data_IF_550715535726
#
_entry.id   IF_550715535726
#
_cell.length_a   1.000
_cell.length_b   1.000
_cell.length_c   1.000
_cell.angle_alpha   90.00
_cell.angle_beta   90.00
_cell.angle_gamma   90.00
#
_symmetry.space_group_name_H-M   'P 1'
#
loop_
_entity.id
_entity.type
_entity.pdbx_description
1 polymer ?
#
# COMPACT_ATOMS: atom_id res chain seq x y z
N UNK A 1 -22.79 -8.97 -24.34
CA UNK A 1 -22.07 -8.76 -23.61
C UNK A 1 -22.41 -8.95 -22.38
N UNK A 2 -21.69 -10.22 -21.28
CA UNK A 2 -22.71 -10.11 -19.85
C UNK A 2 -22.38 -8.86 -19.19
N UNK A 3 -23.57 -8.19 -18.53
CA UNK A 3 -23.40 -6.65 -18.13
C UNK A 3 -22.31 -7.06 -16.77
N UNK A 4 -22.25 -8.27 -16.04
CA UNK A 4 -21.07 -8.33 -15.43
C UNK A 4 -19.52 -7.81 -15.55
N UNK A 5 -19.38 -8.30 -16.92
CA UNK A 5 -18.29 -7.69 -17.41
C UNK A 5 -17.76 -6.74 -17.55
N UNK A 6 -19.00 -5.83 -18.14
CA UNK A 6 -18.85 -4.08 -18.27
C UNK A 6 -18.20 -2.76 -17.31
N UNK A 7 -19.04 -3.14 -16.20
CA UNK A 7 -18.30 -2.11 -15.19
C UNK A 7 -16.91 -2.99 -14.75
N UNK A 8 -16.73 -3.74 -14.52
CA UNK A 8 -15.01 -4.14 -14.30
C UNK A 8 -14.38 -3.84 -15.45
N UNK A 9 -14.51 -3.83 -16.75
CA UNK A 9 -14.31 -2.86 -17.73
C UNK A 9 -13.73 -1.44 -17.99
N UNK A 10 -14.40 -0.89 -17.83
CA UNK A 10 -14.93 0.42 -16.97
C UNK A 10 -14.02 0.88 -15.94
N UNK A 11 -14.09 0.47 -15.23
CA UNK A 11 -13.07 0.46 -14.22
C UNK A 11 -11.88 0.76 -14.21
N UNK A 12 -11.56 -0.77 -15.13
CA UNK A 12 -9.92 -0.63 -15.60
C UNK A 12 -9.35 0.43 -16.24
N UNK A 13 -10.18 0.89 -17.49
CA UNK A 13 -10.21 2.10 -17.65
C UNK A 13 -9.81 3.24 -17.42
N UNK A 14 -10.53 3.90 -16.38
CA UNK A 14 -10.44 4.91 -15.49
C UNK A 14 -9.47 4.56 -14.50
N UNK A 15 -9.07 3.63 -14.07
CA UNK A 15 -7.45 3.50 -12.79
C UNK A 15 -6.43 3.72 -13.92
N UNK A 16 -6.75 2.86 -15.02
CA UNK A 16 -5.62 3.25 -16.37
C UNK A 16 -5.72 4.05 -16.87
N UNK A 17 -6.50 4.96 -17.16
CA UNK A 17 -6.47 6.46 -17.58
C UNK A 17 -5.96 7.53 -16.08
N UNK A 18 -6.05 7.27 -14.80
CA UNK A 18 -5.49 7.91 -14.01
C UNK A 18 -4.42 7.74 -14.21
N UNK A 19 -4.04 6.40 -14.01
CA UNK A 19 -2.38 6.20 -13.67
C UNK A 19 -2.06 6.73 -14.93
N UNK A 20 -1.85 6.68 -16.62
CA UNK A 20 -1.25 7.09 -17.21
C UNK A 20 -1.55 8.43 -18.06
N UNK A 21 -2.59 9.39 -17.28
CA UNK A 21 -2.92 10.57 -17.46
C UNK A 21 -3.86 10.60 -18.70
N UNK A 22 -4.13 9.24 -19.26
CA UNK A 22 -4.76 9.17 -20.75
C UNK A 22 -6.81 9.52 -20.55
N UNK A 23 -7.02 10.76 -21.50
CA UNK A 23 -8.51 11.42 -21.34
C UNK A 23 -9.36 10.79 -22.00
N UNK A 24 -8.93 9.22 -22.81
CA UNK A 24 -10.28 8.92 -23.69
C UNK A 24 -10.90 7.80 -23.52
N UNK A 25 -12.08 7.58 -22.27
CA UNK A 25 -13.01 6.59 -22.10
C UNK A 25 -14.79 7.01 -22.32
N UNK A 26 -14.80 6.64 -23.46
CA UNK A 26 -16.49 6.93 -23.71
C UNK A 26 -17.30 6.16 -22.21
N UNK A 27 -17.70 7.60 -21.35
CA UNK A 27 -19.26 6.70 -20.38
C UNK A 27 -20.28 6.24 -21.11
N UNK A 28 -20.62 4.92 -20.71
CA UNK A 28 -22.18 4.38 -21.15
C UNK A 28 -22.93 4.76 -20.79
N UNK A 29 -24.13 4.71 -21.71
CA UNK A 29 -25.29 5.49 -21.02
C UNK A 29 -26.64 4.45 -19.73
N UNK A 30 -25.36 3.69 -19.48
CA UNK A 30 -26.56 2.39 -18.21
C UNK A 30 -25.40 2.21 -17.83
N UNK A 31 -25.25 2.99 -16.64
CA UNK A 31 -23.80 2.37 -15.77
C UNK A 31 -24.44 1.70 -14.55
N UNK A 32 -24.31 0.69 -13.91
CA UNK A 32 -24.62 -0.17 -12.71
C UNK A 32 -24.12 0.48 -11.33
N UNK A 33 -24.02 1.68 -11.06
CA UNK A 33 -23.20 2.82 -10.04
C UNK A 33 -23.23 1.89 -8.49
N UNK A 34 -24.14 1.12 -8.63
CA UNK A 34 -24.12 0.51 -6.96
C UNK A 34 -22.84 -0.39 -7.23
N UNK A 35 -23.25 -1.53 -8.49
CA UNK A 35 -22.13 -2.37 -8.71
C UNK A 35 -20.35 -1.56 -8.51
N UNK A 36 -20.26 -1.00 -9.62
CA UNK A 36 -19.06 -0.07 -9.70
C UNK A 36 -18.61 0.24 -8.41
N UNK A 37 -19.23 0.97 -7.45
CA UNK A 37 -18.66 1.41 -6.46
C UNK A 37 -18.37 0.13 -5.70
N UNK A 38 -19.18 -1.12 -5.41
CA UNK A 38 -18.90 -2.10 -4.65
C UNK A 38 -17.39 -2.80 -4.66
N UNK A 39 -16.79 -3.13 -6.64
CA UNK A 39 -16.10 -3.28 -6.94
C UNK A 39 -14.53 -2.34 -6.23
N UNK A 40 -14.79 -0.92 -6.72
CA UNK A 40 -13.83 -0.42 -6.45
C UNK A 40 -13.33 -0.34 -5.04
N UNK A 41 -14.32 -0.22 -4.27
CA UNK A 41 -14.25 -0.69 -2.39
C UNK A 41 -13.65 -1.72 -2.51
N UNK A 42 -13.83 -2.71 -2.87
CA UNK A 42 -13.38 -4.66 -2.63
C UNK A 42 -12.09 -4.28 -3.20
N UNK A 43 -11.63 -3.80 -3.99
CA UNK A 43 -10.04 -3.48 -4.50
C UNK A 43 -9.41 -2.01 -3.98
N UNK A 44 -9.93 -1.41 -2.82
CA UNK A 44 -9.21 -0.56 -2.46
C UNK A 44 -9.24 0.43 -3.35
N UNK A 45 -9.53 0.81 -4.51
CA UNK A 45 -9.19 1.81 -5.38
C UNK A 45 -10.62 2.85 -5.81
N UNK A 46 -11.36 3.47 -4.96
CA UNK A 46 -12.42 4.16 -4.96
C UNK A 46 -11.67 5.34 -5.41
N UNK A 47 -10.63 5.96 -4.57
CA UNK A 47 -10.09 7.45 -5.07
C UNK A 47 -9.37 7.18 -6.39
N UNK A 48 -8.32 6.40 -6.92
CA UNK A 48 -8.09 6.27 -8.41
C UNK A 48 -9.17 6.43 -9.29
N UNK A 49 -10.88 5.49 -8.93
CA UNK A 49 -12.08 5.79 -10.05
C UNK A 49 -12.28 7.01 -10.09
N UNK A 50 -12.40 8.05 -8.66
CA UNK A 50 -12.74 9.28 -8.13
C UNK A 50 -12.64 9.68 -9.00
N UNK A 51 -11.00 10.00 -9.28
CA UNK A 51 -10.51 10.75 -10.09
C UNK A 51 -10.37 10.81 -11.48
N UNK A 52 -10.28 9.30 -11.93
CA UNK A 52 -10.55 8.77 -13.69
C UNK A 52 -12.01 9.02 -13.99
N UNK A 53 -13.34 9.29 -12.91
CA UNK A 53 -14.35 10.24 -13.49
C UNK A 53 -14.36 11.23 -13.90
N UNK A 54 -13.69 12.30 -12.80
CA UNK A 54 -13.52 13.53 -12.87
C UNK A 54 -12.50 13.86 -14.37
N UNK A 55 -11.92 13.30 -14.61
CA UNK A 55 -11.06 12.99 -15.97
C UNK A 55 -11.91 12.89 -16.75
N UNK A 56 -12.17 12.30 -16.80
CA UNK A 56 -13.47 12.22 -18.10
C UNK A 56 -15.06 12.25 -18.20
N UNK A 57 -14.89 13.72 -17.23
CA UNK A 57 -16.33 14.09 -16.76
C UNK A 57 -17.30 13.34 -16.94
N UNK A 58 -17.76 11.80 -16.20
CA UNK A 58 -18.69 11.12 -16.06
C UNK A 58 -19.80 11.73 -15.26
N UNK A 59 -21.27 11.88 -15.76
CA UNK A 59 -22.23 12.40 -15.00
C UNK A 59 -22.63 11.20 -14.09
N UNK A 60 -21.88 11.21 -13.00
CA UNK A 60 -22.52 10.05 -11.82
C UNK A 60 -23.48 10.46 -10.62
N UNK A 61 -24.73 9.69 -10.10
CA UNK A 61 -25.94 9.96 -9.65
C UNK A 61 -24.99 10.68 -8.32
N UNK A 62 -25.97 11.49 -8.00
CA UNK A 62 -25.27 12.14 -6.60
C UNK A 62 -25.01 11.80 -5.36
N UNK A 63 -25.72 10.28 -5.14
CA UNK A 63 -25.41 9.56 -3.75
C UNK A 63 -23.93 8.76 -3.98
N UNK A 64 -23.43 8.41 -5.47
CA UNK A 64 -22.29 7.72 -5.51
C UNK A 64 -21.12 8.59 -5.84
N UNK A 65 -21.47 10.25 -6.26
CA UNK A 65 -20.97 10.71 -6.26
C UNK A 65 -20.52 11.03 -5.01
N UNK A 66 -20.92 11.66 -4.31
CA UNK A 66 -20.81 11.96 -2.56
C UNK A 66 -19.83 10.67 -2.00
N UNK A 67 -20.10 9.31 -2.30
CA UNK A 67 -19.65 8.07 -1.89
C UNK A 67 -18.08 7.70 -1.91
N UNK A 68 -18.04 8.43 -3.49
CA UNK A 68 -16.58 8.33 -4.20
C UNK A 68 -15.67 9.68 -3.54
N UNK A 69 -16.55 10.84 -3.30
CA UNK A 69 -16.00 11.44 -3.31
C UNK A 69 -15.31 12.14 -1.93
N UNK A 70 -16.35 11.12 -0.84
CA UNK A 70 -15.88 11.07 0.89
C UNK A 70 -14.93 9.70 0.78
N UNK A 71 -14.67 8.80 0.31
CA UNK A 71 -13.84 7.97 -0.21
C UNK A 71 -12.39 8.41 -0.38
N UNK A 72 -12.44 9.30 -1.55
CA UNK A 72 -11.24 10.46 -1.94
C UNK A 72 -10.46 11.11 -0.93
N UNK A 73 -11.49 11.69 -0.12
CA UNK A 73 -11.04 12.74 1.21
C UNK A 73 -10.28 11.81 2.11
N UNK A 74 -10.87 10.82 2.69
CA UNK A 74 -10.36 9.49 3.28
C UNK A 74 -8.84 9.11 2.70
N UNK A 75 -8.89 8.75 1.66
CA UNK A 75 -7.58 8.46 1.21
C UNK A 75 -6.44 9.61 1.17
N UNK A 76 -6.83 10.80 0.45
CA UNK A 76 -5.93 12.02 1.20
C UNK A 76 -5.37 12.38 2.37
N UNK A 77 -6.29 12.35 3.47
CA UNK A 77 -6.11 12.34 5.07
C UNK A 77 -5.07 10.98 5.44
N UNK A 78 -5.55 9.64 4.64
CA UNK A 78 -4.51 8.62 5.11
C UNK A 78 -3.25 9.28 4.76
N UNK A 79 -3.06 9.40 3.26
CA UNK A 79 -1.98 9.88 2.57
C UNK A 79 -0.66 10.93 3.69
N UNK A 80 -1.84 12.03 4.39
CA UNK A 80 -0.88 12.55 5.00
C UNK A 80 -0.26 11.56 6.33
N UNK A 81 -1.50 11.18 6.93
CA UNK A 81 -0.45 10.29 8.21
C UNK A 81 0.35 9.47 7.65
N UNK A 82 0.28 8.62 6.39
CA UNK A 82 0.85 7.90 6.24
C UNK A 82 2.32 8.33 5.93
N UNK A 83 2.66 9.53 5.30
CA UNK A 83 3.65 10.30 4.92
C UNK A 83 4.90 10.48 6.58
N UNK A 84 3.68 11.46 7.83
CA UNK A 84 4.15 11.63 8.84
C UNK A 84 4.47 10.14 9.96
N UNK A 85 3.72 9.25 9.66
CA UNK A 85 4.09 8.33 10.56
C UNK A 85 5.27 7.40 9.93
N UNK A 86 5.52 7.22 8.51
CA UNK A 86 6.75 7.16 8.18
C UNK A 86 8.00 7.67 8.14
N UNK A 87 8.10 8.99 7.88
CA UNK A 87 8.97 9.78 8.93
C UNK A 87 9.72 9.62 10.23
N UNK A 88 8.44 9.74 11.50
CA UNK A 88 8.25 9.70 12.61
C UNK A 88 8.95 8.55 13.18
N UNK A 89 8.39 7.17 12.66
CA UNK A 89 9.23 5.67 12.71
C UNK A 89 10.48 5.65 12.03
N UNK A 90 10.94 6.22 10.61
CA UNK A 90 12.31 5.87 10.63
C UNK A 90 12.62 6.76 10.75
N UNK A 91 12.81 8.33 11.64
CA UNK A 91 13.59 8.98 12.22
C UNK A 91 14.07 8.25 13.50
N UNK A 92 13.28 7.37 13.74
CA UNK A 92 13.25 7.06 15.28
C UNK A 92 14.42 5.56 15.33
N UNK A 93 14.24 4.50 14.01
CA UNK A 93 15.32 3.67 13.73
C UNK A 93 16.62 4.45 13.29
N UNK A 94 16.51 5.33 12.52
CA UNK A 94 17.81 6.17 12.16
C UNK A 94 18.70 6.76 13.29
N UNK A 95 18.12 7.57 14.19
CA UNK A 95 18.26 7.44 15.73
C UNK A 95 18.76 6.77 16.24
N UNK A 96 18.30 5.49 16.87
CA UNK A 96 18.67 4.45 17.49
C UNK A 96 19.72 3.22 16.49
N UNK A 97 19.91 3.23 15.75
CA UNK A 97 21.01 2.75 14.42
C UNK A 97 20.62 1.43 14.05
N UNK A 98 18.97 1.39 14.55
CA UNK A 98 18.03 0.14 14.31
C UNK A 98 18.35 -0.53 12.72
N UNK A 99 18.95 -1.97 12.54
CA UNK A 99 19.17 -1.84 11.09
C UNK A 99 17.73 -2.37 10.10
N UNK A 100 17.39 -1.93 9.83
CA UNK A 100 15.69 -1.97 9.18
C UNK A 100 16.16 -1.75 7.53
N UNK A 101 14.89 -2.54 6.92
CA UNK A 101 14.59 -2.87 5.65
C UNK A 101 13.42 -2.70 5.02
N UNK A 102 13.29 -1.09 4.42
CA UNK A 102 12.05 -0.78 3.95
C UNK A 102 11.21 -1.96 2.90
N UNK A 103 10.32 -2.63 2.66
CA UNK A 103 10.12 -3.77 2.22
C UNK A 103 9.20 -2.88 0.98
N UNK A 104 8.01 -3.49 0.23
CA UNK A 104 7.50 -2.41 -0.67
C UNK A 104 6.28 -1.59 -0.65
N UNK A 105 5.98 -1.32 0.48
CA UNK A 105 4.84 -0.30 0.51
C UNK A 105 5.59 1.21 0.43
N UNK A 106 6.52 1.65 0.95
CA UNK A 106 7.22 3.31 0.84
C UNK A 106 7.26 3.57 -0.80
N UNK A 107 8.12 2.37 -1.31
CA UNK A 107 9.18 2.29 -2.79
C UNK A 107 7.48 2.12 -3.58
N UNK A 108 6.71 1.83 -3.59
CA UNK A 108 5.61 1.51 -4.39
C UNK A 108 5.13 2.68 -4.78
N UNK A 109 5.02 3.23 -2.96
CA UNK A 109 3.48 4.30 -3.27
C UNK A 109 4.28 5.64 -3.80
N UNK A 110 5.55 6.22 -3.82
CA UNK A 110 6.54 7.12 -4.98
C UNK A 110 6.15 6.63 -6.29
N UNK A 111 5.76 5.91 -6.25
CA UNK A 111 5.46 5.93 -8.26
C UNK A 111 4.44 6.67 -8.47
N UNK A 112 3.37 6.19 -7.54
CA UNK A 112 2.45 7.63 -7.94
C UNK A 112 2.22 8.45 -7.74
N UNK A 113 1.65 9.22 -8.67
CA UNK A 113 1.68 10.48 -8.73
C UNK A 113 0.95 11.45 -8.25
N UNK A 114 -0.15 10.77 -7.72
CA UNK A 114 -0.92 11.14 -6.97
C UNK A 114 -0.81 9.76 -5.54
N UNK A 115 -0.27 10.56 -4.71
CA UNK A 115 -0.04 9.48 -3.84
C UNK A 115 -1.64 8.71 -3.08
N UNK A 116 -2.23 9.60 -3.04
CA UNK A 116 -3.88 9.13 -2.88
C UNK A 116 -4.89 8.21 -4.10
N UNK A 117 -3.99 7.83 -4.84
CA UNK A 117 -4.23 7.13 -5.75
C UNK A 117 -3.87 5.28 -5.65
N UNK A 118 -2.92 5.57 -4.49
CA UNK A 118 -2.12 4.24 -3.88
C UNK A 118 -3.04 3.69 -2.75
N UNK A 119 -2.92 2.13 -2.49
CA UNK A 119 -4.06 1.41 -1.72
C UNK A 119 -3.50 1.91 -0.16
N UNK A 120 -4.43 2.18 0.55
CA UNK A 120 -3.96 1.97 1.84
C UNK A 120 -3.20 0.72 2.15
N UNK A 121 -2.11 0.72 1.94
CA UNK A 121 -1.09 -0.51 2.52
C UNK A 121 -0.48 -0.09 3.73
N UNK A 122 -0.11 -1.02 4.97
CA UNK A 122 0.47 -0.62 6.08
C UNK A 122 2.25 -0.07 5.29
N UNK A 123 3.10 0.52 6.37
CA UNK A 123 4.37 0.30 6.17
C UNK A 123 4.58 -0.77 6.73
N UNK A 124 5.85 -1.54 5.48
CA UNK A 124 6.24 -2.76 5.78
C UNK A 124 7.81 -2.69 5.89
N UNK A 125 8.47 -3.39 6.97
CA UNK A 125 9.30 -3.04 7.46
C UNK A 125 10.26 -4.61 7.70
N UNK A 126 11.15 -5.15 7.33
CA UNK A 126 12.28 -6.16 8.10
C UNK A 126 13.33 -5.71 8.69
N UNK A 127 13.11 -6.15 9.99
CA UNK A 127 13.77 -6.31 10.60
C UNK A 127 14.71 -7.53 11.38
N UNK A 128 15.80 -7.61 11.60
CA UNK A 128 17.16 -8.55 12.14
C UNK A 128 16.41 -9.23 12.83
N UNK A 129 16.55 -10.59 13.32
CA UNK A 129 15.81 -11.14 14.39
C UNK A 129 16.55 -10.36 15.94
N UNK A 130 17.40 -10.03 15.85
CA UNK A 130 18.71 -9.54 16.99
C UNK A 130 18.11 -8.38 17.50
N UNK A 131 17.57 -7.12 16.53
CA UNK A 131 17.56 -6.62 16.63
C UNK A 131 15.42 -5.76 16.83
N UNK A 132 14.73 -7.23 16.18
CA UNK A 132 13.57 -7.47 16.53
C UNK A 132 13.04 -6.46 17.69
N UNK A 133 13.36 -6.85 18.62
CA UNK A 133 12.70 -6.76 20.22
C UNK A 133 12.48 -4.79 20.47
N UNK A 134 13.81 -4.37 19.84
CA UNK A 134 14.06 -3.16 19.90
C UNK A 134 13.18 -2.28 19.39
N UNK A 135 13.27 -2.61 18.01
CA UNK A 135 12.65 -1.94 17.14
C UNK A 135 11.19 -1.93 17.58
N UNK A 136 10.93 -3.35 18.09
CA UNK A 136 9.14 -3.06 18.71
C UNK A 136 9.25 -1.84 19.62
N UNK A 137 9.78 -2.61 20.66
CA UNK A 137 10.14 -0.93 22.04
C UNK A 137 9.93 0.35 21.30
N UNK A 138 10.49 0.42 20.71
CA UNK A 138 10.78 1.94 19.90
C UNK A 138 9.27 2.16 19.33
N UNK A 139 8.59 1.21 19.03
CA UNK A 139 7.05 1.74 18.39
C UNK A 139 6.13 1.60 19.23
N UNK A 140 5.97 0.76 20.27
CA UNK A 140 5.41 1.01 21.73
C UNK A 140 5.67 1.94 22.27
N UNK A 141 6.58 3.17 22.41
CA UNK A 141 7.16 4.38 22.88
C UNK A 141 6.36 5.34 21.51
N UNK A 142 6.05 4.92 20.73
CA UNK A 142 5.60 5.97 19.55
C UNK A 142 4.09 5.65 19.59
N UNK A 143 3.86 4.72 20.44
CA UNK A 143 1.93 4.51 20.99
C UNK A 143 1.79 3.26 19.93
N UNK A 144 2.39 2.76 19.39
CA UNK A 144 1.82 1.58 18.29
C UNK A 144 1.62 0.22 19.27
N UNK A 145 0.36 -0.26 19.34
CA UNK A 145 0.02 -1.52 19.74
C UNK A 145 0.35 -2.99 19.09
N UNK A 146 0.20 -3.74 19.14
CA UNK A 146 0.62 -5.00 18.33
C UNK A 146 -1.21 -5.56 18.00
N UNK A 147 -1.74 -5.47 17.08
CA UNK A 147 -2.97 -5.99 16.89
C UNK A 147 -3.05 -7.48 16.18
N UNK A 148 -2.21 -7.98 15.49
CA UNK A 148 -1.90 -9.32 14.69
C UNK A 148 -0.64 -9.82 14.73
N UNK A 149 -0.42 -11.17 14.99
CA UNK A 149 0.91 -11.73 15.15
C UNK A 149 0.89 -12.86 14.16
N UNK A 150 1.89 -12.27 13.12
CA UNK A 150 2.32 -13.41 12.04
C UNK A 150 3.14 -14.90 12.42
N UNK A 151 2.40 -16.09 12.78
CA UNK A 151 3.65 -17.23 13.26
C UNK A 151 4.93 -17.23 12.28
N UNK A 152 5.96 -17.27 13.34
CA UNK A 152 7.03 -17.07 12.56
C UNK A 152 7.60 -16.55 11.93
N UNK A 153 7.26 -15.26 11.89
CA UNK A 153 7.11 -13.99 10.49
C UNK A 153 7.41 -12.55 11.25
N UNK A 154 6.59 -12.15 11.96
CA UNK A 154 6.68 -10.88 12.41
C UNK A 154 5.16 -10.74 13.21
N UNK A 155 4.64 -9.18 12.91
CA UNK A 155 3.84 -8.40 13.61
C UNK A 155 2.90 -7.22 12.40
N UNK A 156 1.87 -7.16 12.81
CA UNK A 156 0.80 -5.99 12.42
C UNK A 156 0.70 -4.92 14.17
N UNK A 157 1.30 -3.43 13.54
CA UNK A 157 0.97 -2.88 14.85
C UNK A 157 0.45 -1.87 14.59
N UNK A 158 -0.51 -1.61 15.37
CA UNK A 158 -1.02 0.17 14.92
C UNK A 158 -1.46 1.41 15.69
N UNK A 159 -1.73 2.33 15.46
CA UNK A 159 -2.01 3.55 16.06
C UNK A 159 -3.10 4.13 16.10
N UNK A 160 -3.57 5.13 17.00
CA UNK A 160 -5.13 5.23 17.00
C UNK A 160 -5.54 5.68 15.92
N UNK A 161 -4.43 6.60 15.24
CA UNK A 161 -5.17 7.03 13.59
C UNK A 161 -5.20 6.09 12.90
N UNK A 162 -5.07 4.81 13.09
CA UNK A 162 -5.24 4.08 11.80
C UNK A 162 -4.18 3.65 11.27
N UNK A 163 -3.34 3.98 11.40
CA UNK A 163 -1.99 3.86 10.17
C UNK A 163 -1.37 2.37 11.05
N UNK A 164 -1.13 1.70 9.95
CA UNK A 164 -0.60 0.29 10.50
C UNK A 164 1.32 0.08 10.27
N UNK A 165 1.75 -0.28 10.75
CA UNK A 165 3.04 -0.97 10.49
C UNK A 165 3.30 -2.65 10.59
N UNK A 166 3.91 -3.11 9.53
CA UNK A 166 4.07 -4.66 9.90
C UNK A 166 5.64 -4.93 9.83
N UNK A 167 5.78 -5.58 10.66
CA UNK A 167 7.65 -5.78 10.99
C UNK A 167 7.41 -7.34 11.19
N UNK A 168 8.68 -7.45 10.37
CA UNK A 168 8.79 -8.58 10.24
C UNK A 168 10.53 -8.91 10.21
N UNK A 169 10.59 -9.84 11.17
CA UNK A 169 11.89 -11.03 11.39
C UNK A 169 12.38 -12.18 10.51
N UNK A 170 11.56 -12.10 9.96
CA UNK A 170 11.40 -13.49 8.72
C UNK A 170 10.51 -13.50 7.55
N UNK A 171 10.73 -13.27 6.60
CA UNK A 171 9.72 -12.85 5.50
C UNK A 171 8.83 -14.35 5.01
N UNK A 172 7.85 -13.82 4.73
CA UNK A 172 7.21 -15.07 4.45
C UNK A 172 7.23 -15.56 3.08
N UNK A 173 7.60 -17.27 3.23
CA UNK A 173 7.63 -18.51 2.13
C UNK A 173 6.72 -19.60 2.29
N UNK A 174 6.31 -19.79 1.00
CA UNK A 174 5.76 -21.32 1.25
C UNK A 174 6.41 -22.45 1.22
N UNK A 175 7.48 -22.60 0.96
CA UNK A 175 8.52 -23.65 0.09
C UNK A 175 9.82 -23.55 0.45
N UNK A 176 10.66 -24.08 0.93
CA UNK A 176 12.20 -24.31 1.15
C UNK A 176 12.53 -22.74 -0.09
N UNK A 177 12.93 -23.46 -1.01
CA UNK A 177 12.87 -22.35 -2.29
C UNK A 177 12.52 -21.17 -2.37
N UNK A 178 11.33 -20.84 -1.92
CA UNK A 178 10.68 -19.43 -1.35
C UNK A 178 11.84 -18.47 -0.77
N UNK A 179 12.30 -19.57 0.71
CA UNK A 179 12.80 -18.99 1.85
C UNK A 179 14.49 -18.39 1.03
N UNK A 180 15.00 -19.47 0.30
CA UNK A 180 16.47 -19.24 -0.44
C UNK A 180 16.25 -17.19 -1.44
N UNK A 181 15.23 -17.85 -1.77
CA UNK A 181 14.74 -16.36 -3.04
C UNK A 181 14.48 -15.05 -2.14
N UNK A 182 13.78 -15.15 -0.85
CA UNK A 182 13.72 -14.14 -0.01
C UNK A 182 14.81 -13.96 0.87
N UNK A 183 15.97 -14.72 1.56
CA UNK A 183 17.26 -14.22 1.66
C UNK A 183 18.11 -13.42 0.40
N UNK A 184 18.24 -13.77 -0.53
CA UNK A 184 18.48 -12.93 -1.63
C UNK A 184 18.03 -12.11 -2.57
N UNK A 185 16.61 -11.84 -1.86
CA UNK A 185 16.34 -10.48 -1.85
C UNK A 185 16.63 -9.25 -1.00
N UNK A 186 16.36 -9.94 0.65
CA UNK A 186 16.83 -9.02 1.49
C UNK A 186 18.84 -8.79 1.24
N UNK A 187 19.39 -9.56 0.54
CA UNK A 187 21.12 -9.64 0.28
C UNK A 187 20.98 -8.11 -0.49
N UNK A 188 20.13 -7.88 -1.59
CA UNK A 188 20.04 -7.11 -2.82
C UNK A 188 19.51 -5.72 -2.13
N UNK A 189 19.03 -5.73 -1.27
CA UNK A 189 18.32 -4.27 -0.28
C UNK A 189 19.61 -3.17 -0.81
N UNK A 190 19.52 -2.01 -0.99
CA UNK A 190 20.28 -1.08 -1.39
C UNK A 190 19.72 0.36 -0.39
N UNK A 191 20.55 1.31 -0.21
CA UNK A 191 20.62 2.58 0.56
C UNK A 191 19.34 3.11 0.28
N UNK A 192 18.63 3.65 0.90
CA UNK A 192 17.53 4.81 0.17
C UNK A 192 18.60 5.89 -0.53
N UNK A 193 17.66 6.80 -1.28
CA UNK A 193 18.04 7.94 -1.68
C UNK A 193 17.56 9.08 -1.20
N UNK A 194 16.57 8.80 -0.72
CA UNK A 194 16.10 9.97 0.61
C UNK A 194 16.64 9.83 2.14
N UNK A 195 17.09 8.35 2.29
CA UNK A 195 17.51 8.20 3.75
C UNK A 195 18.77 7.19 3.89
N UNK A 196 19.70 8.13 3.43
CA UNK A 196 20.88 6.77 3.29
C UNK A 196 21.64 5.44 4.33
N UNK A 197 20.74 5.80 5.75
CA UNK A 197 20.46 5.05 6.50
C UNK A 197 19.88 3.79 6.92
N UNK A 198 18.94 4.10 5.89
CA UNK A 198 18.29 2.76 5.84
C UNK A 198 18.10 2.15 4.43
N UNK A 199 17.81 0.99 4.34
CA UNK A 199 17.69 -0.06 2.99
C UNK A 199 16.61 -0.13 2.24
N UNK A 200 15.97 -0.30 1.32
CA UNK A 200 14.85 -0.62 0.44
C UNK A 200 15.19 -1.68 -0.54
N UNK A 201 14.31 -1.87 -1.28
CA UNK A 201 14.16 -3.45 -1.95
C UNK A 201 14.46 -2.60 -3.39
N UNK A 202 14.54 -3.35 -4.56
CA UNK A 202 14.21 -2.46 -5.68
C UNK A 202 13.11 -3.10 -6.04
N UNK A 203 12.55 -2.39 -6.91
CA UNK A 203 11.11 -2.70 -7.43
C UNK A 203 10.43 -4.27 -7.85
N UNK A 204 11.97 -4.97 -8.38
CA UNK A 204 11.68 -6.45 -9.22
C UNK A 204 11.89 -7.12 -7.49
N UNK A 205 12.65 -6.38 -6.31
CA UNK A 205 12.79 -7.24 -5.17
C UNK A 205 11.21 -7.12 -4.60
N UNK A 206 10.06 -6.06 -4.59
CA UNK A 206 9.71 -5.21 -3.78
C UNK A 206 8.45 -6.71 -4.72
N UNK A 207 8.35 -7.18 -6.11
CA UNK A 207 7.39 -7.34 -6.67
C UNK A 207 7.23 -8.76 -6.36
N UNK A 208 8.35 -9.59 -6.52
CA UNK A 208 8.65 -10.70 -5.77
C UNK A 208 8.27 -11.00 -4.54
N UNK A 209 8.15 -10.03 -3.24
CA UNK A 209 8.15 -10.14 -2.22
C UNK A 209 6.47 -10.33 -1.93
N UNK A 210 5.92 -9.40 -2.67
CA UNK A 210 4.12 -9.62 -3.11
C UNK A 210 3.67 -10.34 -3.05
N UNK A 211 4.32 -11.27 -4.34
CA UNK A 211 4.05 -12.74 -5.11
C UNK A 211 4.36 -13.96 -3.92
N UNK A 212 5.61 -13.73 -3.33
CA UNK A 212 5.38 -14.19 -2.05
C UNK A 212 4.09 -14.55 -0.74
N UNK A 213 3.73 -13.10 -0.85
CA UNK A 213 3.01 -12.46 0.84
C UNK A 213 1.44 -13.28 0.30
N UNK A 214 1.17 -13.10 -1.20
CA UNK A 214 -0.05 -13.30 -1.64
C UNK A 214 -0.51 -14.61 -2.40
N UNK A 215 0.85 -15.56 -2.08
CA UNK A 215 1.19 -17.02 -2.00
C UNK A 215 0.39 -17.53 -0.55
N UNK A 216 1.17 -16.84 0.42
CA UNK A 216 0.79 -17.82 1.82
C UNK A 216 -0.35 -17.37 2.40
#
# INVERSE_FOLDING_TARGET
MNRSVYEGKFLLNLVGGTLRQDESFPVMRNMNWARLYRIAEYHEITSAVYLGMLSVGARVPALFGERFFQRYQEAVHYGEIYEASELEILSVFQAFKVPAIILESAAVRRLYQLPETAANSPLRVYIPEESYYLAKGYLVDLGYITDEQYKGFGESMRRVAGFRVELYHTLPYLTKTYKNCMKGILNRAYPDKQNPALKVLSLESSYLFRIAEASY
#
